data_IF_847897842759
#
_entry.id   IF_847897842759
#
_cell.length_a   1.000
_cell.length_b   1.000
_cell.length_c   1.000
_cell.angle_alpha   90.00
_cell.angle_beta   90.00
_cell.angle_gamma   90.00
#
_symmetry.space_group_name_H-M   'P 1'
#
loop_
_entity.id
_entity.type
_entity.pdbx_description
1 polymer ?
#
# COMPACT_ATOMS: atom_id res chain seq x y z
N UNK A 1 34.67 2.79 45.53
CA UNK A 1 34.01 3.12 46.86
C UNK A 1 35.64 4.34 47.29
N UNK A 2 34.89 5.52 47.02
CA UNK A 2 35.75 6.91 48.01
C UNK A 2 34.83 7.92 47.64
N UNK A 3 34.04 8.35 48.63
CA UNK A 3 33.45 9.66 48.72
C UNK A 3 34.72 11.17 49.08
N UNK A 4 34.08 12.59 48.78
CA UNK A 4 34.70 12.78 49.24
C UNK A 4 33.23 14.59 49.47
N UNK A 5 32.77 14.82 51.03
CA UNK A 5 32.23 15.51 51.28
C UNK A 5 32.52 17.15 51.72
N UNK A 6 31.96 18.13 51.23
CA UNK A 6 32.61 19.25 51.83
C UNK A 6 31.07 20.04 51.16
N UNK A 7 30.18 20.71 51.85
CA UNK A 7 30.29 21.54 53.11
C UNK A 7 28.74 22.35 53.35
N UNK A 8 28.47 22.25 54.54
CA UNK A 8 26.77 23.06 54.64
C UNK A 8 26.85 23.99 55.59
N UNK A 9 27.00 25.42 55.13
CA UNK A 9 26.37 26.41 56.40
C UNK A 9 26.53 27.67 55.58
N UNK A 10 25.71 28.27 56.25
CA UNK A 10 25.81 29.72 55.82
C UNK A 10 24.45 30.40 54.88
N UNK A 11 23.50 30.48 55.26
CA UNK A 11 22.15 31.32 54.38
C UNK A 11 22.27 32.70 54.46
N UNK A 12 21.33 33.07 53.83
CA UNK A 12 20.42 34.18 53.87
C UNK A 12 19.22 34.65 53.19
N UNK A 13 18.15 34.84 53.24
CA UNK A 13 16.57 35.35 52.15
C UNK A 13 16.53 36.21 51.36
N UNK A 14 15.57 35.98 50.45
CA UNK A 14 14.96 37.56 50.06
C UNK A 14 13.89 36.97 50.14
N UNK A 15 12.53 37.49 50.27
CA UNK A 15 11.23 37.20 50.35
C UNK A 15 10.78 37.26 48.84
N UNK A 16 9.56 36.24 48.64
CA UNK A 16 8.43 36.42 46.97
C UNK A 16 8.35 38.30 46.52
N UNK A 17 8.26 37.53 45.57
CA UNK A 17 7.09 38.10 44.57
C UNK A 17 6.46 37.12 43.54
N UNK A 18 5.46 37.16 43.47
CA UNK A 18 4.16 36.06 42.65
C UNK A 18 4.53 36.52 41.15
N UNK A 19 4.63 35.43 40.36
CA UNK A 19 4.06 35.33 38.41
C UNK A 19 5.25 36.11 37.82
N UNK A 20 6.10 35.29 37.66
CA UNK A 20 6.67 35.93 36.49
C UNK A 20 7.41 34.11 35.70
N UNK A 21 6.19 33.18 35.22
CA UNK A 21 6.17 32.34 34.45
C UNK A 21 6.76 33.26 32.85
N UNK A 22 8.34 32.67 33.35
CA UNK A 22 9.18 32.79 31.47
C UNK A 22 8.77 31.44 30.94
N UNK A 23 8.14 31.59 30.08
CA UNK A 23 8.38 30.53 29.19
C UNK A 23 9.33 28.97 28.88
N UNK A 24 8.97 28.04 29.15
CA UNK A 24 9.50 26.63 28.84
C UNK A 24 8.91 26.00 28.02
N UNK A 25 7.85 26.29 26.53
CA UNK A 25 7.44 25.76 26.11
C UNK A 25 7.50 26.31 24.77
N UNK A 26 8.58 26.13 24.29
CA UNK A 26 9.23 27.19 22.62
C UNK A 26 9.98 26.37 22.10
N UNK A 27 10.58 25.43 22.57
CA UNK A 27 11.72 24.20 22.08
C UNK A 27 11.67 22.96 21.52
N UNK A 28 10.18 22.27 21.74
CA UNK A 28 10.26 21.02 20.92
C UNK A 28 9.42 20.17 19.76
N UNK A 29 9.15 21.55 19.06
CA UNK A 29 8.18 21.22 17.97
C UNK A 29 8.74 21.14 16.68
N UNK A 30 9.85 22.29 16.88
CA UNK A 30 10.82 22.25 15.26
C UNK A 30 11.16 20.79 14.55
N UNK A 31 12.20 20.66 15.51
CA UNK A 31 13.12 19.03 15.10
C UNK A 31 11.86 17.83 15.58
N UNK A 32 10.89 18.08 16.56
CA UNK A 32 10.25 16.40 16.17
C UNK A 32 9.20 16.44 15.07
N UNK A 33 8.90 18.19 14.33
CA UNK A 33 8.28 17.58 13.40
C UNK A 33 9.22 17.80 12.00
N UNK A 34 10.50 18.02 12.43
CA UNK A 34 11.35 17.68 11.15
C UNK A 34 11.72 16.27 11.05
N UNK A 35 12.15 15.94 12.34
CA UNK A 35 12.39 14.20 12.43
C UNK A 35 11.06 13.45 12.09
N UNK A 36 9.78 13.67 12.49
CA UNK A 36 8.44 13.11 11.86
C UNK A 36 8.16 13.46 10.39
N UNK A 37 8.83 14.54 9.67
CA UNK A 37 8.41 14.99 8.42
C UNK A 37 9.85 13.38 7.74
N UNK A 38 10.62 13.45 8.38
CA UNK A 38 11.72 12.63 7.76
C UNK A 38 11.57 11.30 7.95
N UNK A 39 10.89 10.96 8.77
CA UNK A 39 10.21 9.68 9.80
C UNK A 39 9.52 9.26 8.08
N UNK A 40 8.87 10.46 7.53
CA UNK A 40 7.44 9.88 6.64
C UNK A 40 7.81 9.73 5.29
N UNK A 41 9.57 10.54 5.33
CA UNK A 41 10.02 10.49 3.63
C UNK A 41 10.63 9.09 4.18
N UNK A 42 10.64 8.26 4.73
CA UNK A 42 11.62 7.14 4.88
C UNK A 42 10.53 5.85 4.48
N UNK A 43 9.37 6.13 5.22
CA UNK A 43 8.27 5.31 4.79
C UNK A 43 8.29 4.92 3.04
N UNK A 44 8.25 3.86 2.50
CA UNK A 44 7.45 3.06 1.49
C UNK A 44 6.41 3.88 1.17
N UNK A 45 5.97 4.13 -0.66
CA UNK A 45 4.99 4.64 -1.02
C UNK A 45 4.21 3.17 -1.58
N UNK A 46 3.42 3.14 -1.48
CA UNK A 46 2.77 1.29 -1.30
C UNK A 46 1.16 1.70 -2.37
N UNK A 47 1.10 0.96 -3.69
CA UNK A 47 0.34 1.16 -5.02
C UNK A 47 0.09 -0.04 -4.89
N UNK A 48 -1.06 -0.39 -4.68
CA UNK A 48 -2.33 -1.67 -5.31
C UNK A 48 -2.72 -0.56 -6.47
N UNK A 49 -3.19 -2.18 -7.51
CA UNK A 49 -4.28 -1.70 -8.63
C UNK A 49 -5.74 -2.65 -7.41
N UNK A 50 -6.21 -2.77 -8.12
CA UNK A 50 -7.75 -2.90 -7.71
C UNK A 50 -8.11 -4.50 -8.09
N UNK A 51 -8.93 -4.33 -9.55
CA UNK A 51 -9.46 -5.65 -10.43
C UNK A 51 -8.43 -6.58 -10.73
N UNK A 52 -8.76 -7.44 -10.45
CA UNK A 52 -7.83 -9.38 -10.94
C UNK A 52 -6.71 -9.07 -9.30
N UNK A 53 -6.42 -8.00 -8.77
CA UNK A 53 -5.01 -7.63 -7.79
C UNK A 53 -5.80 -8.01 -6.41
N UNK A 54 -6.70 -7.04 -5.77
CA UNK A 54 -6.87 -7.52 -4.58
C UNK A 54 -8.47 -7.54 -4.82
N UNK A 55 -8.96 -7.92 -6.05
CA UNK A 55 -10.69 -8.60 -6.26
C UNK A 55 -10.28 -8.79 -7.65
N UNK A 56 -10.95 -10.71 -7.38
CA UNK A 56 -11.30 -11.30 -8.50
C UNK A 56 -11.99 -10.86 -9.34
N UNK A 57 -12.19 -9.78 -9.88
CA UNK A 57 -13.05 -9.20 -10.78
C UNK A 57 -13.61 -9.99 -11.84
N UNK A 58 -12.30 -10.49 -12.69
CA UNK A 58 -12.88 -11.22 -13.96
C UNK A 58 -13.57 -12.67 -13.84
N UNK A 59 -12.70 -13.21 -12.49
CA UNK A 59 -13.37 -14.20 -12.18
C UNK A 59 -14.77 -14.79 -11.61
N UNK A 60 -15.16 -13.37 -10.93
CA UNK A 60 -16.73 -12.88 -10.64
C UNK A 60 -17.37 -12.65 -11.31
N UNK A 61 -17.19 -12.29 -12.23
CA UNK A 61 -17.90 -11.87 -13.58
C UNK A 61 -18.01 -13.09 -14.70
N UNK A 62 -17.34 -13.62 -14.78
CA UNK A 62 -17.25 -15.33 -15.40
C UNK A 62 -18.28 -16.01 -15.07
N UNK A 63 -18.59 -15.99 -13.84
CA UNK A 63 -19.53 -16.91 -12.96
C UNK A 63 -20.92 -15.97 -12.90
N UNK A 64 -21.10 -14.57 -13.53
CA UNK A 64 -22.42 -13.70 -13.40
C UNK A 64 -22.38 -13.09 -12.75
N UNK A 65 -21.36 -12.81 -11.02
CA UNK A 65 -22.08 -12.23 -10.46
C UNK A 65 -21.15 -10.55 -10.47
N UNK A 66 -22.40 -10.09 -10.38
CA UNK A 66 -22.25 -8.77 -11.17
C UNK A 66 -22.26 -7.67 -9.64
N UNK A 67 -22.04 -6.51 -9.80
CA UNK A 67 -22.22 -4.86 -8.74
C UNK A 67 -23.13 -4.89 -8.42
N UNK A 68 -24.46 -4.70 -9.73
CA UNK A 68 -25.75 -4.14 -9.93
C UNK A 68 -26.28 -5.37 -8.93
N UNK A 69 -26.13 -6.62 -8.58
CA UNK A 69 -26.84 -7.61 -8.66
C UNK A 69 -27.09 -8.26 -7.18
N UNK A 70 -28.51 -8.02 -6.51
CA UNK A 70 -28.61 -8.74 -5.12
C UNK A 70 -28.37 -10.04 -5.35
N UNK A 71 -28.37 -11.18 -6.10
CA UNK A 71 -28.16 -12.60 -6.43
C UNK A 71 -27.38 -12.92 -5.28
N UNK A 72 -27.47 -14.46 -4.12
CA UNK A 72 -26.62 -14.66 -3.12
C UNK A 72 -25.65 -15.20 -3.92
N UNK A 73 -24.51 -15.18 -3.11
CA UNK A 73 -23.37 -16.34 -3.55
C UNK A 73 -23.33 -17.51 -3.27
N UNK A 74 -23.50 -18.96 -4.22
CA UNK A 74 -22.87 -19.83 -3.87
C UNK A 74 -22.39 -19.99 -2.83
N UNK A 75 -22.73 -20.94 -1.78
CA UNK A 75 -21.84 -21.50 -0.92
C UNK A 75 -20.43 -21.31 -0.88
N UNK A 76 -19.98 -22.25 -1.80
CA UNK A 76 -18.09 -22.30 -2.37
C UNK A 76 -17.70 -21.07 -2.81
N UNK A 77 -18.75 -20.55 -3.40
CA UNK A 77 -17.76 -18.99 -3.40
C UNK A 77 -18.22 -17.94 -2.72
N UNK A 78 -19.19 -17.80 -1.82
CA UNK A 78 -19.26 -17.38 -0.54
C UNK A 78 -18.24 -17.55 0.59
N UNK A 79 -17.68 -18.83 0.90
CA UNK A 79 -16.67 -18.77 1.76
C UNK A 79 -15.24 -18.77 1.03
N UNK A 80 -15.22 -18.92 -0.16
CA UNK A 80 -13.76 -18.13 -1.12
C UNK A 80 -13.36 -17.08 -1.15
N UNK A 81 -14.72 -16.25 -0.93
CA UNK A 81 -14.88 -14.63 -0.92
C UNK A 81 -14.48 -14.45 0.76
N UNK A 82 -15.18 -14.59 1.38
CA UNK A 82 -14.90 -14.79 2.80
C UNK A 82 -13.11 -15.02 2.84
N UNK A 83 -12.61 -16.41 2.72
CA UNK A 83 -11.40 -16.27 2.80
C UNK A 83 -10.52 -15.64 2.06
N UNK A 84 -10.41 -14.84 0.87
CA UNK A 84 -9.78 -13.68 0.27
C UNK A 84 -9.69 -12.38 0.91
N UNK A 85 -10.91 -11.97 1.74
CA UNK A 85 -11.43 -10.73 2.39
C UNK A 85 -11.00 -11.40 3.51
N UNK A 86 -10.33 -11.75 4.43
CA UNK A 86 -9.88 -12.03 5.40
C UNK A 86 -8.31 -11.43 5.03
N UNK A 87 -7.99 -12.30 3.70
CA UNK A 87 -6.49 -12.23 3.00
C UNK A 87 -6.13 -10.89 2.69
N UNK A 88 -6.93 -9.88 2.17
CA UNK A 88 -6.84 -8.61 1.68
C UNK A 88 -7.19 -7.92 2.71
N UNK A 89 -7.41 -7.89 4.10
CA UNK A 89 -7.73 -6.96 5.03
C UNK A 89 -6.31 -7.34 5.70
N UNK A 90 -5.74 -8.51 5.89
CA UNK A 90 -4.55 -8.21 6.24
C UNK A 90 -3.26 -7.94 6.00
N UNK A 91 -3.23 -8.01 4.22
CA UNK A 91 -2.38 -7.33 3.87
C UNK A 91 -2.92 -5.45 3.58
N UNK A 92 -4.03 -5.32 3.76
CA UNK A 92 -4.19 -3.66 3.52
C UNK A 92 -3.37 -3.04 5.03
N UNK A 93 -3.55 -3.67 5.70
CA UNK A 93 -3.20 -3.26 7.24
C UNK A 93 -2.18 -3.19 7.51
N UNK A 94 -1.67 -4.47 7.27
CA UNK A 94 0.32 -4.46 7.04
C UNK A 94 0.64 -3.64 6.59
N UNK A 95 0.08 -2.76 5.29
CA UNK A 95 0.43 -1.68 3.89
C UNK A 95 0.54 -0.21 5.04
N UNK A 96 -0.61 -0.53 5.40
CA UNK A 96 -1.24 0.62 6.21
C UNK A 96 0.02 1.01 7.76
N UNK A 97 0.28 0.21 7.68
CA UNK A 97 1.30 0.13 9.36
C UNK A 97 2.77 0.02 8.88
N UNK A 98 3.13 -0.44 7.56
CA UNK A 98 4.40 -0.13 6.20
C UNK A 98 4.54 1.47 6.04
N UNK A 99 3.51 2.01 5.70
CA UNK A 99 4.30 3.25 4.95
C UNK A 99 2.64 3.75 4.06
N UNK A 100 2.77 4.49 3.04
CA UNK A 100 1.52 5.71 2.62
C UNK A 100 1.26 4.82 1.30
N UNK A 101 -0.11 4.00 1.69
CA UNK A 101 -1.05 3.55 1.05
C UNK A 101 -2.12 4.47 -0.14
N UNK A 102 -1.84 3.56 -1.66
CA UNK A 102 -3.23 3.76 -2.47
C UNK A 102 -3.45 2.96 -3.20
N UNK A 103 -4.56 3.11 -3.63
CA UNK A 103 -5.57 2.16 -4.64
C UNK A 103 -4.99 3.00 -6.21
N UNK A 104 -4.38 2.41 -7.44
CA UNK A 104 -4.66 3.36 -8.52
C UNK A 104 -5.51 2.28 -9.63
N UNK A 105 -6.56 2.33 -10.03
CA UNK A 105 -6.93 1.22 -11.08
C UNK A 105 -7.23 2.23 -12.00
N UNK A 106 -7.68 1.39 -13.03
CA UNK A 106 -8.44 2.03 -14.36
C UNK A 106 -9.89 1.69 -14.56
N UNK A 107 -10.30 1.22 -13.94
CA UNK A 107 -11.89 1.40 -13.42
C UNK A 107 -12.40 3.12 -12.89
N UNK A 108 -13.86 3.13 -13.51
CA UNK A 108 -14.71 4.33 -12.81
C UNK A 108 -13.97 5.04 -11.33
N UNK A 109 -14.01 5.99 -11.05
CA UNK A 109 -14.27 6.70 -9.65
C UNK A 109 -15.53 5.77 -9.04
N UNK A 110 -15.59 5.75 -7.88
CA UNK A 110 -16.60 5.13 -6.82
C UNK A 110 -16.46 3.57 -6.75
N UNK A 111 -15.98 2.38 -8.08
CA UNK A 111 -15.43 1.21 -8.66
C UNK A 111 -14.93 0.39 -7.20
N UNK A 112 -13.79 0.84 -6.67
CA UNK A 112 -13.76 0.13 -5.98
C UNK A 112 -14.36 0.02 -4.39
N UNK A 113 -15.38 1.27 -4.13
CA UNK A 113 -15.75 1.48 -2.55
C UNK A 113 -16.88 0.27 -3.08
N UNK A 114 -17.51 0.59 -4.57
CA UNK A 114 -18.91 -0.37 -4.98
C UNK A 114 -18.81 -2.01 -4.63
N UNK A 115 -17.40 -2.22 -5.44
CA UNK A 115 -17.08 -3.62 -5.32
C UNK A 115 -16.84 -4.05 -4.26
N UNK A 116 -16.41 -3.38 -3.64
CA UNK A 116 -15.52 -3.72 -1.91
C UNK A 116 -16.87 -4.36 -1.04
N UNK A 117 -17.89 -3.16 -1.02
CA UNK A 117 -18.82 -3.43 -0.27
C UNK A 117 -19.66 -4.44 -0.93
N UNK A 118 -19.74 -4.78 -2.49
CA UNK A 118 -20.50 -6.13 -2.71
C UNK A 118 -19.79 -7.52 -2.31
N UNK A 119 -18.24 -7.57 -2.59
CA UNK A 119 -17.81 -8.93 -2.46
C UNK A 119 -16.65 -8.89 -1.47
N UNK A 120 -16.53 -7.56 -0.70
CA UNK A 120 -15.39 -7.64 0.34
C UNK A 120 -15.78 -6.62 1.35
N UNK A 121 -16.76 -6.36 1.97
CA UNK A 121 -17.69 -5.63 2.64
C UNK A 121 -16.77 -5.11 3.89
N UNK A 122 -15.80 -6.03 4.27
CA UNK A 122 -15.08 -5.45 5.64
C UNK A 122 -13.72 -4.93 5.14
N UNK A 123 -13.59 -4.59 4.15
CA UNK A 123 -12.54 -3.66 3.29
C UNK A 123 -12.88 -2.31 3.22
N UNK A 124 -13.86 -2.19 3.25
CA UNK A 124 -14.95 -0.78 3.00
C UNK A 124 -13.99 0.15 4.30
N UNK A 125 -13.92 -0.43 5.52
CA UNK A 125 -13.64 0.17 6.82
C UNK A 125 -11.83 0.87 6.34
N UNK A 126 -11.24 -0.09 5.60
CA UNK A 126 -9.80 0.53 5.47
C UNK A 126 -9.55 1.64 4.02
N UNK A 127 -10.50 1.67 3.50
CA UNK A 127 -10.89 2.82 2.47
C UNK A 127 -10.61 3.87 2.61
N UNK A 128 -11.41 4.29 3.60
CA UNK A 128 -11.11 5.56 4.32
C UNK A 128 -9.64 5.98 4.24
N UNK A 129 -8.78 5.00 5.08
CA UNK A 129 -7.36 5.54 4.90
C UNK A 129 -6.15 5.07 4.33
N UNK A 130 -7.24 4.70 2.62
CA UNK A 130 -6.57 5.00 1.58
C UNK A 130 -6.67 5.70 0.52
N UNK A 131 -5.76 6.43 -0.08
CA UNK A 131 -6.02 6.94 -1.65
C UNK A 131 -6.35 6.35 -2.71
N UNK A 132 -7.97 6.60 -2.95
CA UNK A 132 -8.05 5.55 -3.92
C UNK A 132 -8.32 6.54 -5.50
N UNK A 133 -7.27 6.51 -6.36
CA UNK A 133 -7.32 7.19 -7.75
C UNK A 133 -7.81 5.89 -9.03
N UNK A 134 -8.71 6.77 -9.45
CA UNK A 134 -8.95 6.58 -10.57
C UNK A 134 -8.82 6.94 -11.92
N UNK A 135 -7.41 6.34 -12.65
CA UNK A 135 -6.15 6.23 -13.66
C UNK A 135 -7.46 7.25 -14.79
N UNK A 136 -8.48 5.70 -15.02
CA UNK A 136 -9.61 6.09 -15.97
C UNK A 136 -10.29 7.47 -15.87
N UNK A 137 -11.05 7.40 -14.70
CA UNK A 137 -11.65 9.09 -14.74
C UNK A 137 -11.16 10.35 -14.70
N UNK A 138 -9.51 10.21 -14.43
CA UNK A 138 -9.08 11.44 -14.37
C UNK A 138 -8.31 11.41 -16.16
N UNK A 139 -7.89 10.26 -16.73
CA UNK A 139 -7.59 10.44 -17.87
C UNK A 139 -7.76 10.03 -18.85
N UNK A 140 -9.17 9.49 -19.00
CA UNK A 140 -10.00 8.71 -20.26
C UNK A 140 -10.72 9.36 -21.34
N UNK A 141 -10.68 11.13 -20.83
CA UNK A 141 -10.72 12.04 -21.86
C UNK A 141 -9.56 12.76 -22.63
N UNK A 142 -8.57 12.55 -22.44
CA UNK A 142 -7.29 13.22 -22.85
C UNK A 142 -6.79 11.79 -23.61
N UNK A 143 -6.68 10.67 -23.19
CA UNK A 143 -5.90 9.29 -23.88
C UNK A 143 -7.77 8.48 -24.02
N UNK A 144 -8.37 8.41 -24.76
CA UNK A 144 -9.91 7.89 -25.21
C UNK A 144 -8.81 6.45 -25.59
N UNK A 145 -9.91 5.59 -24.55
CA UNK A 145 -9.58 3.67 -25.14
C UNK A 145 -8.55 3.41 -24.84
N UNK A 146 -7.33 4.06 -23.98
CA UNK A 146 -5.54 3.85 -23.73
C UNK A 146 -5.43 3.61 -22.38
N UNK A 147 -5.96 2.63 -21.62
CA UNK A 147 -5.98 2.19 -20.61
C UNK A 147 -4.48 2.47 -19.95
N UNK A 148 -3.42 1.84 -20.58
CA UNK A 148 -2.18 1.88 -20.46
C UNK A 148 -1.80 3.47 -20.87
N UNK A 149 -2.17 4.30 -20.71
CA UNK A 149 -2.02 5.45 -21.07
C UNK A 149 -2.31 6.24 -19.61
N UNK A 150 -3.24 5.87 -19.12
CA UNK A 150 -4.39 6.65 -18.02
C UNK A 150 -3.28 5.72 -16.86
N UNK A 151 -2.94 4.64 -16.76
CA UNK A 151 -2.39 4.28 -15.42
C UNK A 151 -0.71 5.16 -15.33
N UNK A 152 0.06 4.96 -16.84
CA UNK A 152 1.50 6.13 -16.92
C UNK A 152 0.79 7.34 -16.15
N UNK A 153 0.16 7.90 -16.73
CA UNK A 153 -0.28 9.53 -16.63
C UNK A 153 -0.57 9.53 -14.30
N UNK A 154 -1.32 8.62 -14.14
CA UNK A 154 -1.63 8.31 -12.99
C UNK A 154 -0.31 8.67 -11.94
N UNK A 155 0.54 7.42 -12.57
CA UNK A 155 2.08 7.30 -11.92
C UNK A 155 2.69 8.53 -11.98
N UNK A 156 2.55 9.02 -13.08
CA UNK A 156 3.71 10.27 -13.70
C UNK A 156 3.17 11.70 -12.68
N UNK A 157 1.80 11.81 -12.39
CA UNK A 157 1.28 12.72 -11.41
C UNK A 157 2.03 12.54 -9.81
N UNK A 158 2.08 10.95 -9.13
CA UNK A 158 2.64 11.15 -8.08
C UNK A 158 4.58 10.71 -8.36
N UNK A 159 5.38 11.31 -8.92
CA UNK A 159 6.48 11.26 -8.77
C UNK A 159 7.02 12.06 -7.80
N UNK A 160 6.54 13.41 -7.62
CA UNK A 160 6.74 14.23 -6.51
C UNK A 160 6.68 13.52 -5.32
N UNK A 161 5.85 11.96 -5.00
CA UNK A 161 5.76 11.79 -3.51
C UNK A 161 6.68 9.95 -3.14
N UNK A 162 7.23 9.92 -4.92
CA UNK A 162 8.16 8.82 -5.05
C UNK A 162 9.62 9.42 -4.59
N UNK A 163 9.96 10.28 -4.79
CA UNK A 163 11.44 11.12 -4.48
C UNK A 163 12.35 10.52 -3.72
N UNK A 164 13.24 10.06 -3.61
CA UNK A 164 14.29 9.76 -2.10
C UNK A 164 13.31 8.22 -1.72
N UNK A 165 12.35 7.54 -2.06
CA UNK A 165 11.76 6.76 -1.74
C UNK A 165 11.36 5.41 -2.19
N UNK A 166 11.53 4.18 -1.38
CA UNK A 166 10.98 2.98 -1.76
C UNK A 166 9.38 3.21 -2.42
N UNK A 167 9.21 2.87 -3.66
CA UNK A 167 7.73 2.61 -4.29
C UNK A 167 7.62 1.12 -4.66
N UNK A 168 6.81 0.79 -3.76
CA UNK A 168 6.13 -0.38 -4.35
C UNK A 168 5.17 -0.50 -4.92
N UNK A 169 4.79 -1.23 -5.83
CA UNK A 169 3.88 -1.55 -7.23
C UNK A 169 3.27 -2.70 -7.13
N UNK A 170 2.05 -3.17 -7.05
CA UNK A 170 1.39 -4.48 -7.19
C UNK A 170 0.21 -4.45 -7.42
N UNK A 171 0.54 -5.50 -8.83
CA UNK A 171 -0.64 -5.55 -10.14
C UNK A 171 -0.92 -6.51 -10.47
N UNK A 172 -1.64 -7.29 -11.34
CA UNK A 172 -1.82 -7.98 -12.39
C UNK A 172 -1.71 -7.96 -13.60
N UNK A 173 -1.62 -6.83 -14.12
CA UNK A 173 -1.25 -6.46 -15.47
C UNK A 173 0.75 -5.88 -15.96
N UNK A 174 0.98 -5.98 -16.85
CA UNK A 174 1.81 -5.19 -17.12
C UNK A 174 2.15 -3.28 -17.30
N UNK A 175 0.66 -3.23 -17.57
CA UNK A 175 0.78 -1.92 -17.48
C UNK A 175 0.92 -1.44 -16.23
N UNK A 176 0.63 -1.53 -14.82
CA UNK A 176 1.29 -1.49 -13.92
C UNK A 176 2.58 -1.77 -13.63
N UNK A 177 3.25 -2.86 -14.33
CA UNK A 177 4.78 -2.50 -13.93
C UNK A 177 5.41 -2.14 -14.90
N UNK A 178 4.78 -1.83 -16.54
CA UNK A 178 5.79 -0.76 -17.02
C UNK A 178 5.36 0.44 -17.24
N UNK A 179 4.27 0.64 -16.18
CA UNK A 179 4.13 2.64 -15.69
C UNK A 179 5.26 2.69 -14.69
N UNK A 180 5.38 2.42 -13.53
CA UNK A 180 5.91 2.39 -12.15
C UNK A 180 7.24 2.49 -12.92
N UNK A 181 8.00 1.72 -13.63
CA UNK A 181 9.46 2.08 -14.10
C UNK A 181 9.49 3.12 -14.73
N UNK A 182 8.18 3.33 -15.60
CA UNK A 182 8.37 5.26 -16.44
C UNK A 182 8.17 5.88 -15.43
N UNK A 183 7.60 5.76 -14.51
CA UNK A 183 7.27 7.31 -13.53
C UNK A 183 8.52 6.89 -12.47
N UNK A 184 9.43 6.03 -12.53
CA UNK A 184 10.44 6.23 -11.31
C UNK A 184 11.77 6.57 -11.81
N UNK A 185 11.93 6.23 -13.51
CA UNK A 185 12.82 6.15 -14.04
C UNK A 185 13.18 7.97 -14.13
N UNK A 186 12.23 8.99 -13.86
CA UNK A 186 12.41 10.48 -14.02
C UNK A 186 12.26 10.47 -12.29
N UNK A 187 12.47 9.85 -11.67
CA UNK A 187 12.39 10.29 -10.22
C UNK A 187 13.84 10.34 -9.46
N UNK A 188 14.42 11.13 -8.66
CA UNK A 188 15.46 11.39 -8.49
C UNK A 188 15.36 10.37 -7.09
N UNK A 189 16.66 9.40 -6.92
CA UNK A 189 16.79 8.34 -5.47
C UNK A 189 15.89 7.55 -4.89
N UNK A 190 14.53 6.86 -6.24
CA UNK A 190 13.63 6.43 -5.62
C UNK A 190 14.05 4.91 -5.75
N UNK A 191 13.90 3.68 -5.14
CA UNK A 191 13.92 2.24 -5.06
C UNK A 191 12.32 1.60 -5.96
N UNK A 192 12.60 0.79 -6.69
CA UNK A 192 11.57 0.51 -7.54
C UNK A 192 10.98 -0.64 -6.98
N UNK A 193 9.73 -1.09 -6.57
CA UNK A 193 9.75 -2.23 -6.31
C UNK A 193 8.54 -3.04 -6.97
N UNK A 194 8.41 -3.55 -8.45
CA UNK A 194 7.29 -4.21 -8.73
C UNK A 194 7.18 -5.52 -8.69
N UNK A 195 5.83 -5.74 -8.54
CA UNK A 195 5.25 -7.31 -8.20
C UNK A 195 4.11 -7.54 -8.79
N UNK A 196 4.27 -8.16 -9.76
CA UNK A 196 3.17 -8.63 -11.16
C UNK A 196 2.23 -10.09 -10.75
N UNK A 197 1.45 -9.62 -10.39
CA UNK A 197 0.36 -11.02 -10.18
C UNK A 197 0.27 -11.88 -11.05
N UNK A 198 -0.75 -13.00 -10.87
CA UNK A 198 -1.22 -13.67 -12.19
C UNK A 198 -2.55 -13.03 -12.85
N UNK A 199 -2.35 -12.87 -14.12
CA UNK A 199 -3.42 -12.16 -15.24
C UNK A 199 -4.90 -12.91 -14.66
N UNK A 200 -5.90 -12.23 -14.29
CA UNK A 200 -7.16 -12.57 -13.98
C UNK A 200 -7.10 -13.90 -13.10
N UNK A 201 -7.09 -13.57 -11.83
CA UNK A 201 -6.18 -14.89 -11.12
C UNK A 201 -8.13 -15.92 -10.64
N UNK A 202 -8.09 -16.39 -10.99
CA UNK A 202 -9.37 -17.39 -9.63
C UNK A 202 -9.43 -16.59 -7.85
N UNK A 203 -10.49 -16.25 -7.52
CA UNK A 203 -10.92 -16.25 -5.96
C UNK A 203 -9.60 -17.04 -5.36
N UNK A 204 -9.09 -18.27 -5.82
CA UNK A 204 -8.62 -19.47 -5.03
C UNK A 204 -6.88 -18.96 -5.24
N UNK A 205 -6.45 -18.76 -6.36
CA UNK A 205 -5.22 -18.13 -6.76
C UNK A 205 -4.98 -16.63 -6.62
N UNK A 206 -5.64 -15.96 -6.69
CA UNK A 206 -5.56 -14.47 -6.07
C UNK A 206 -4.99 -14.43 -4.42
N UNK A 207 -5.97 -15.35 -3.55
CA UNK A 207 -5.59 -15.73 -1.76
C UNK A 207 -4.58 -16.39 -1.85
N UNK A 208 -3.84 -16.86 -2.83
CA UNK A 208 -2.64 -17.48 -2.62
C UNK A 208 -1.62 -16.07 -3.47
N UNK A 209 -1.86 -15.88 -4.07
CA UNK A 209 -1.01 -14.30 -3.79
C UNK A 209 -0.99 -14.02 -2.73
N UNK A 210 -2.18 -13.27 -2.83
CA UNK A 210 -2.11 -12.05 -1.18
C UNK A 210 -0.92 -13.11 -0.25
N UNK A 211 -1.52 -13.83 -0.08
CA UNK A 211 -0.94 -15.00 1.14
C UNK A 211 1.05 -15.01 1.38
N UNK A 212 1.29 -15.17 0.10
CA UNK A 212 1.94 -15.14 -0.43
C UNK A 212 3.12 -13.85 0.01
N UNK A 213 2.48 -12.74 -0.25
CA UNK A 213 2.91 -11.46 -0.08
C UNK A 213 3.39 -11.05 1.06
N UNK A 214 2.37 -10.85 1.64
CA UNK A 214 1.85 -10.77 3.29
C UNK A 214 3.21 -11.15 3.97
N UNK A 215 3.69 -12.69 3.84
CA UNK A 215 4.83 -13.24 4.97
C UNK A 215 5.62 -12.19 5.25
N UNK A 216 6.15 -11.49 6.15
CA UNK A 216 6.89 -11.14 7.07
C UNK A 216 8.06 -11.12 6.61
N UNK A 217 8.83 -12.10 5.80
CA UNK A 217 9.96 -11.68 5.45
C UNK A 217 10.26 -11.22 3.99
N UNK A 218 8.76 -11.64 3.30
CA UNK A 218 8.89 -11.03 1.85
C UNK A 218 8.54 -9.67 2.47
N UNK A 219 7.15 -9.12 2.94
CA UNK A 219 7.12 -8.50 3.36
C UNK A 219 7.78 -7.05 3.38
N UNK A 220 8.81 -8.01 4.32
CA UNK A 220 9.80 -6.58 4.94
C UNK A 220 10.57 -6.19 3.62
N UNK A 221 10.91 -7.18 2.48
CA UNK A 221 12.06 -7.15 1.99
C UNK A 221 11.84 -6.58 0.23
N UNK A 222 9.86 -6.59 0.35
CA UNK A 222 9.35 -5.92 -0.95
C UNK A 222 9.51 -4.21 -0.13
N UNK A 223 9.34 -3.64 1.21
CA UNK A 223 9.24 -2.53 1.71
C UNK A 223 10.92 -1.99 1.95
N UNK A 224 11.94 -2.62 2.14
CA UNK A 224 12.67 -2.11 2.13
C UNK A 224 14.22 -2.54 1.49
N UNK A 225 14.21 -2.70 0.30
CA UNK A 225 15.25 -3.47 -0.24
C UNK A 225 16.33 -2.53 -1.02
N UNK A 226 17.57 -3.38 -1.31
CA UNK A 226 19.00 -2.69 -1.36
C UNK A 226 18.74 -2.07 -2.78
N UNK A 227 18.25 -2.80 -3.93
CA UNK A 227 18.23 -2.31 -4.89
C UNK A 227 16.64 -2.60 -5.31
N UNK A 228 16.01 -2.06 -6.56
CA UNK A 228 15.48 -1.91 -7.39
C UNK A 228 14.71 -3.54 -7.77
N UNK A 229 13.71 -4.50 -7.16
CA UNK A 229 13.22 -5.65 -7.90
C UNK A 229 12.19 -5.60 -8.53
N UNK A 230 12.26 -6.46 -9.11
CA UNK A 230 11.32 -7.13 -10.11
C UNK A 230 10.88 -8.25 -9.99
N UNK A 231 9.50 -8.56 -9.75
CA UNK A 231 9.05 -9.87 -9.03
C UNK A 231 7.84 -10.37 -10.00
N UNK A 232 7.78 -11.45 -10.82
CA UNK A 232 6.78 -12.05 -11.20
C UNK A 232 5.81 -12.83 -10.29
N UNK A 233 4.66 -13.27 -9.80
CA UNK A 233 4.37 -14.43 -9.42
C UNK A 233 3.81 -15.31 -10.67
N UNK A 234 4.14 -16.04 -10.72
CA UNK A 234 3.90 -17.33 -11.62
C UNK A 234 3.60 -18.92 -11.28
N UNK A 235 2.33 -19.15 -12.27
CA UNK A 235 2.30 -20.61 -11.66
C UNK A 235 3.66 -21.52 -11.64
N UNK A 236 3.85 -22.45 -10.95
CA UNK A 236 4.72 -23.56 -10.78
C UNK A 236 4.67 -24.41 -12.17
N UNK A 237 5.50 -24.53 -13.30
CA UNK A 237 5.42 -25.83 -14.36
C UNK A 237 5.13 -27.02 -14.17
N UNK A 238 5.85 -27.55 -12.66
CA UNK A 238 6.05 -29.01 -11.98
C UNK A 238 5.31 -28.97 -11.17
N UNK A 239 4.37 -28.08 -10.60
CA UNK A 239 3.22 -28.69 -9.30
C UNK A 239 2.52 -28.82 -10.32
N UNK A 240 1.53 -30.42 -9.56
CA UNK A 240 0.12 -31.24 -10.03
C UNK A 240 -0.67 -29.90 -10.28
N UNK A 241 -0.82 -29.09 -9.16
CA UNK A 241 -1.98 -27.87 -8.79
C UNK A 241 -1.79 -26.53 -9.61
N UNK A 242 -2.47 -26.32 -10.32
CA UNK A 242 -2.78 -24.71 -10.60
C UNK A 242 -2.38 -23.69 -9.75
N UNK A 243 -2.87 -24.29 -8.19
CA UNK A 243 -2.53 -23.24 -7.02
C UNK A 243 -1.20 -23.31 -6.23
N UNK A 244 -0.29 -23.80 -7.02
CA UNK A 244 1.38 -23.74 -6.53
C UNK A 244 1.88 -22.00 -7.56
N UNK A 245 2.24 -21.40 -6.53
CA UNK A 245 2.87 -20.02 -6.73
C UNK A 245 3.53 -19.43 -6.36
N UNK A 246 4.56 -19.45 -7.09
CA UNK A 246 5.91 -18.67 -6.75
C UNK A 246 6.72 -16.88 -7.75
N UNK A 247 7.06 -16.95 -6.51
CA UNK A 247 7.54 -15.23 -6.93
C UNK A 247 8.92 -15.67 -7.94
N UNK A 248 9.03 -15.25 -9.27
CA UNK A 248 10.74 -15.28 -9.89
C UNK A 248 11.09 -13.69 -9.88
N UNK A 249 12.06 -13.55 -9.78
CA UNK A 249 13.21 -12.67 -10.51
C UNK A 249 13.28 -12.19 -12.06
N UNK A 250 12.76 -11.27 -12.41
CA UNK A 250 12.80 -11.13 -14.16
C UNK A 250 14.18 -9.95 -14.58
#
# INVERSE_FOLDING_TARGET
>A
MQALAIDCSGGRESPVDSDGTESIIDGLDEDCLLLAKIDDRLQPVILFDWDDTLLASTDLSFYGYRIDSDERFAGPVEEALRALEASVLELLDLALESGQVYIVTNSEAGWVEMSARRFLPSVVRLLDKITVISARSIYERDFPGCPSAWKLQAFMQMTDLFRGRTVVSLGDSYVEREAIYAATSVTYDSRTVSVKFLERPSLAQLRIQIDLIKQAHLWTYLCDPETDLDLMLVTDPQASSANFIVASTV
#
